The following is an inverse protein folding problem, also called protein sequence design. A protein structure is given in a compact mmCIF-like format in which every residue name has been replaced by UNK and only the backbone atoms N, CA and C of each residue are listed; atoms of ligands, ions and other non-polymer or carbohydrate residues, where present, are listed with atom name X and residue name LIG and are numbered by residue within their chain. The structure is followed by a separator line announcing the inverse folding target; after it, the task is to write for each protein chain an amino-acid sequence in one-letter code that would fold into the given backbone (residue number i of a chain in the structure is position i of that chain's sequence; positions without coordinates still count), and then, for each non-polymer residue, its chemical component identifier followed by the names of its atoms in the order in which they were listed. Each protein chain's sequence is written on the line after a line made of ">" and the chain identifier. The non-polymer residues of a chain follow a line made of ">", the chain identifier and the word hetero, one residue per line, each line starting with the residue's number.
data_IF_559289775735
#
_entry.id   IF_559289775735
#
_cell.length_a   1.000
_cell.length_b   1.000
_cell.length_c   1.000
_cell.angle_alpha   90.00
_cell.angle_beta   90.00
_cell.angle_gamma   90.00
#
_symmetry.space_group_name_H-M   'P 1'
#
loop_
_entity.id
_entity.type
_entity.pdbx_description
1 polymer ?
#
# COMPACT_ATOMS: atom_id res chain seq x y z
N UNK A 1 -48.82 -44.43 -15.85
CA UNK A 1 -47.17 -44.28 -15.82
C UNK A 1 -47.01 -43.41 -14.81
N UNK A 2 -46.28 -43.98 -13.74
CA UNK A 2 -46.05 -42.46 -12.75
C UNK A 2 -44.89 -42.20 -12.79
N UNK A 3 -45.03 -40.93 -13.57
CA UNK A 3 -43.60 -39.72 -13.61
C UNK A 3 -43.39 -39.36 -12.12
N UNK A 4 -41.99 -39.93 -11.89
CA UNK A 4 -41.38 -39.63 -10.64
C UNK A 4 -40.29 -38.40 -11.08
N UNK A 5 -40.59 -37.23 -10.88
CA UNK A 5 -40.28 -36.02 -10.39
C UNK A 5 -38.86 -35.80 -10.15
N UNK A 6 -37.77 -36.18 -10.91
CA UNK A 6 -36.41 -35.81 -9.86
C UNK A 6 -36.42 -33.94 -9.30
N UNK A 7 -36.03 -33.75 -8.37
CA UNK A 7 -35.63 -32.77 -7.57
C UNK A 7 -34.09 -32.81 -7.76
N UNK A 8 -33.57 -31.94 -8.82
CA UNK A 8 -32.16 -31.74 -8.46
C UNK A 8 -31.61 -30.41 -7.04
N UNK A 9 -31.37 -31.05 -6.18
CA UNK A 9 -30.68 -29.86 -5.16
C UNK A 9 -29.60 -29.33 -5.66
N UNK A 10 -29.61 -28.15 -5.76
CA UNK A 10 -28.93 -27.45 -6.32
C UNK A 10 -27.75 -27.11 -4.86
N UNK A 11 -27.05 -28.26 -4.66
CA UNK A 11 -26.04 -27.22 -3.06
C UNK A 11 -25.10 -26.26 -3.39
N UNK A 12 -26.06 -25.32 -2.92
CA UNK A 12 -25.29 -23.87 -2.75
C UNK A 12 -23.91 -23.82 -2.41
N UNK A 13 -22.57 -24.08 -3.03
CA UNK A 13 -21.67 -24.45 -1.70
C UNK A 13 -21.27 -22.19 -2.23
N UNK A 14 -21.77 -21.90 -0.55
CA UNK A 14 -21.07 -20.75 -0.37
C UNK A 14 -19.79 -20.67 -0.04
N UNK A 15 -18.56 -20.45 -0.86
CA UNK A 15 -17.12 -20.06 -0.95
C UNK A 15 -17.37 -18.91 0.21
N UNK A 16 -17.42 -19.11 1.56
CA UNK A 16 -16.99 -17.90 2.44
C UNK A 16 -16.07 -17.38 1.86
N UNK A 17 -15.67 -15.91 1.30
CA UNK A 17 -14.55 -15.32 1.31
C UNK A 17 -13.53 -15.08 2.85
N UNK A 18 -12.56 -15.31 2.94
CA UNK A 18 -11.56 -15.00 4.16
C UNK A 18 -11.85 -13.66 4.14
N UNK A 19 -12.69 -13.15 5.17
CA UNK A 19 -13.24 -11.65 5.70
C UNK A 19 -11.55 -11.05 6.11
N UNK A 20 -11.01 -10.23 5.50
CA UNK A 20 -10.15 -9.88 5.58
C UNK A 20 -9.78 -8.97 7.24
N UNK A 21 -8.98 -9.85 8.29
CA UNK A 21 -9.21 -9.72 9.13
C UNK A 21 -8.36 -8.50 10.15
N UNK A 22 -7.32 -7.60 9.39
CA UNK A 22 -6.71 -6.54 9.64
C UNK A 22 -6.82 -5.47 8.61
N UNK A 23 -6.21 -4.79 9.15
CA UNK A 23 -5.94 -3.44 8.11
C UNK A 23 -5.35 -3.87 6.73
N UNK A 24 -5.82 -2.96 5.69
CA UNK A 24 -4.98 -2.29 4.27
C UNK A 24 -5.31 -1.37 4.15
N UNK A 25 -4.66 -1.11 3.39
CA UNK A 25 -4.47 0.22 2.07
C UNK A 25 -5.39 0.38 1.22
N UNK A 26 -6.55 1.03 1.74
CA UNK A 26 -7.91 1.36 0.52
C UNK A 26 -7.66 2.56 -0.36
N UNK A 27 -6.16 3.18 -0.35
CA UNK A 27 -6.01 4.31 -1.34
C UNK A 27 -4.18 4.54 -1.19
N UNK A 28 -4.43 5.14 -2.48
CA UNK A 28 -2.76 5.36 -2.73
C UNK A 28 -2.25 6.84 -3.48
N UNK A 29 -2.42 8.00 -3.07
CA UNK A 29 -2.25 9.02 -3.11
C UNK A 29 -1.29 9.33 -3.78
N UNK A 30 -0.47 9.52 -5.17
CA UNK A 30 0.25 10.27 -5.87
C UNK A 30 -0.24 11.41 -6.78
N UNK A 31 -0.31 12.56 -5.66
CA UNK A 31 -0.30 13.84 -6.42
C UNK A 31 1.26 14.29 -7.08
N UNK A 32 0.96 15.82 -7.42
CA UNK A 32 2.01 16.28 -7.88
C UNK A 32 2.92 16.82 -6.51
N UNK A 33 4.24 16.89 -6.81
CA UNK A 33 5.01 17.21 -5.35
C UNK A 33 4.79 16.43 -4.36
N UNK A 34 4.78 16.65 -3.49
CA UNK A 34 4.91 16.34 -2.09
C UNK A 34 3.23 16.17 -1.55
N UNK A 35 2.49 16.21 -2.46
CA UNK A 35 1.35 15.51 -2.13
C UNK A 35 0.68 14.28 -2.48
N UNK A 36 0.93 13.99 -1.67
CA UNK A 36 1.32 12.29 -1.10
C UNK A 36 0.34 11.86 0.41
N UNK A 37 -0.20 10.93 0.19
CA UNK A 37 -1.10 10.02 1.10
C UNK A 37 -1.86 8.91 0.79
N UNK A 38 -2.04 7.99 2.00
CA UNK A 38 -2.36 6.79 2.13
C UNK A 38 -3.15 6.72 2.91
N UNK A 39 -4.70 5.57 2.51
CA UNK A 39 -5.57 5.54 3.36
C UNK A 39 -5.70 4.13 3.75
N UNK A 40 -5.71 4.17 5.35
CA UNK A 40 -5.91 2.49 5.80
C UNK A 40 -7.27 2.37 6.12
N UNK A 41 -7.58 1.29 5.60
CA UNK A 41 -8.67 0.77 6.13
C UNK A 41 -9.33 0.03 7.33
N UNK A 42 -9.97 0.09 8.14
CA UNK A 42 -10.46 -1.37 9.04
C UNK A 42 -11.78 -2.12 8.51
N UNK A 43 -11.81 -3.30 8.12
CA UNK A 43 -12.53 -3.64 7.57
C UNK A 43 -13.72 -4.64 8.79
N UNK A 44 -13.03 -4.61 9.95
CA UNK A 44 -13.19 -5.62 10.99
C UNK A 44 -14.86 -4.80 11.54
N UNK A 45 -15.37 -5.80 12.52
CA UNK A 45 -16.21 -5.13 13.44
C UNK A 45 -15.69 -4.74 15.05
N UNK A 46 -14.79 -4.42 14.50
CA UNK A 46 -13.98 -3.89 16.23
C UNK A 46 -12.99 -2.53 16.18
N UNK A 47 -12.81 -2.07 17.40
CA UNK A 47 -11.60 -0.54 17.22
C UNK A 47 -10.27 -1.38 17.03
N UNK A 48 -9.60 -1.08 16.47
CA UNK A 48 -7.83 -1.21 15.99
C UNK A 48 -7.17 -0.42 16.57
N UNK A 49 -6.06 -0.76 17.69
CA UNK A 49 -4.88 0.25 18.24
C UNK A 49 -4.21 0.31 17.37
N UNK A 50 -3.72 1.24 16.82
CA UNK A 50 -2.84 2.03 15.30
C UNK A 50 -1.33 1.69 15.98
N UNK A 51 -0.92 2.03 17.55
CA UNK A 51 -0.18 1.75 18.25
C UNK A 51 1.47 0.65 17.64
N UNK A 52 0.80 -0.32 17.29
CA UNK A 52 1.34 -1.85 17.23
C UNK A 52 1.63 -1.25 15.86
N UNK A 53 1.22 -0.67 14.73
CA UNK A 53 1.08 -0.42 13.22
C UNK A 53 2.21 0.46 12.78
N UNK A 54 2.34 0.16 11.62
CA UNK A 54 3.85 0.71 11.03
C UNK A 54 3.55 1.08 9.44
N UNK A 55 3.94 2.38 8.73
CA UNK A 55 3.94 2.09 7.44
C UNK A 55 5.40 2.34 7.05
N UNK A 56 6.18 0.85 6.04
CA UNK A 56 7.22 1.10 5.71
C UNK A 56 7.21 1.61 4.58
N UNK A 57 8.38 2.54 3.74
CA UNK A 57 8.75 2.88 2.46
C UNK A 57 10.28 1.47 2.04
N UNK A 58 9.84 1.13 0.98
CA UNK A 58 10.94 0.51 0.71
C UNK A 58 11.25 1.04 -0.98
N UNK A 59 12.28 1.58 -0.39
CA UNK A 59 12.86 2.69 -1.59
C UNK A 59 13.33 1.89 -3.06
N UNK A 60 12.47 2.63 -4.02
CA UNK A 60 12.22 1.80 -5.72
C UNK A 60 12.61 0.13 -5.30
N UNK A 61 11.42 -0.04 -4.63
CA UNK A 61 11.47 -1.84 -4.30
C UNK A 61 12.78 -2.60 -3.56
N UNK A 62 13.86 -1.63 -2.88
CA UNK A 62 14.39 -2.33 -1.94
C UNK A 62 14.65 -3.50 -1.73
N UNK A 63 15.44 -4.58 -1.13
CA UNK A 63 15.19 -5.18 0.25
C UNK A 63 14.69 -5.31 1.60
N UNK A 64 15.18 -3.85 1.64
CA UNK A 64 15.06 -3.27 3.31
C UNK A 64 14.50 -1.96 2.65
N UNK A 65 13.94 -1.57 3.77
CA UNK A 65 13.71 -0.57 4.40
C UNK A 65 14.92 0.17 5.06
N UNK A 66 15.14 1.78 4.30
CA UNK A 66 16.10 2.27 4.90
C UNK A 66 15.71 2.92 6.37
N UNK A 67 16.40 3.58 7.30
CA UNK A 67 16.21 4.19 8.70
C UNK A 67 15.16 5.36 8.66
N UNK A 68 14.52 5.93 7.69
CA UNK A 68 13.88 6.72 7.62
C UNK A 68 12.27 6.17 6.81
N UNK A 69 12.69 5.19 6.13
CA UNK A 69 10.83 5.05 5.39
C UNK A 69 10.12 4.50 6.52
N UNK A 70 10.61 4.59 7.44
CA UNK A 70 9.41 4.14 8.70
C UNK A 70 8.42 5.31 9.60
N UNK A 71 7.14 5.10 9.74
CA UNK A 71 6.38 6.10 9.90
C UNK A 71 5.34 5.04 11.68
N UNK A 72 5.54 5.22 12.40
CA UNK A 72 4.52 4.87 13.34
C UNK A 72 3.56 5.16 13.36
N UNK A 73 2.23 4.45 13.19
CA UNK A 73 0.60 5.19 13.29
C UNK A 73 0.63 5.28 15.01
N UNK A 74 -0.55 6.09 14.88
CA UNK A 74 -1.06 6.35 16.68
C UNK A 74 -2.49 6.34 16.50
N UNK A 75 -3.26 6.20 17.31
CA UNK A 75 -4.35 6.15 17.78
C UNK A 75 -5.61 4.99 18.00
N UNK A 76 -6.73 5.37 18.11
CA UNK A 76 -7.80 4.44 17.51
C UNK A 76 -8.52 4.07 16.09
N UNK A 77 -8.34 3.69 15.24
CA UNK A 77 -9.05 3.13 14.50
C UNK A 77 -10.60 2.56 14.66
N UNK A 78 -11.72 2.94 14.50
CA UNK A 78 -13.00 2.61 14.59
C UNK A 78 -13.31 1.60 13.79
N UNK A 79 -14.25 0.56 14.05
CA UNK A 79 -14.89 -0.23 12.75
C UNK A 79 -15.21 0.26 11.78
N UNK A 80 -14.88 0.03 10.51
CA UNK A 80 -15.15 0.18 8.83
C UNK A 80 -14.86 1.69 8.77
N UNK A 81 -13.85 2.53 9.23
CA UNK A 81 -13.11 3.58 9.18
C UNK A 81 -12.30 3.53 8.50
N UNK A 82 -12.01 4.86 8.18
CA UNK A 82 -10.04 5.21 7.39
C UNK A 82 -9.56 5.82 8.17
N UNK A 83 -7.89 5.44 8.08
CA UNK A 83 -6.86 6.07 8.77
C UNK A 83 -6.48 7.19 7.02
N UNK A 84 -6.19 8.57 7.65
CA UNK A 84 -4.75 9.15 6.24
C UNK A 84 -4.11 9.74 7.26
N UNK A 85 -3.07 8.78 6.38
CA UNK A 85 -1.29 9.15 6.87
C UNK A 85 -1.40 10.41 5.23
N UNK A 86 -0.64 11.53 5.59
CA UNK A 86 -0.37 12.94 4.81
C UNK A 86 0.82 12.68 4.83
N UNK A 87 1.49 13.11 3.43
CA UNK A 87 3.17 14.04 3.46
C UNK A 87 3.59 15.15 4.43
N UNK A 88 3.89 15.21 5.46
CA UNK A 88 3.70 16.53 6.82
C UNK A 88 4.82 17.58 6.16
N UNK A 89 5.69 17.45 4.82
CA UNK A 89 6.16 18.65 4.45
C UNK A 89 5.86 20.06 4.12
N UNK A 90 5.88 20.95 5.04
CA UNK A 90 5.60 22.45 4.99
C UNK A 90 6.62 23.27 3.88
N UNK A 91 7.76 22.86 4.46
CA UNK A 91 8.47 23.74 3.27
C UNK A 91 9.15 23.39 1.77
N UNK A 92 9.18 24.23 0.77
CA UNK A 92 9.49 24.12 -0.40
C UNK A 92 11.15 23.87 -0.53
N UNK A 93 11.61 23.34 -1.59
CA UNK A 93 12.78 23.49 -2.28
C UNK A 93 12.56 23.28 -3.77
N UNK A 94 13.47 23.56 -4.43
CA UNK A 94 13.56 23.55 -6.13
C UNK A 94 12.90 22.17 -6.61
N UNK A 95 12.66 21.11 -5.80
CA UNK A 95 12.78 19.64 -6.29
C UNK A 95 12.05 18.64 -5.50
N UNK A 96 11.81 19.82 -3.92
CA UNK A 96 10.49 18.86 -3.11
C UNK A 96 9.77 19.82 -2.92
N UNK A 97 8.75 20.43 -3.63
CA UNK A 97 7.84 21.85 -2.83
C UNK A 97 6.64 21.20 -1.41
N UNK A 98 6.47 21.85 -0.91
CA UNK A 98 5.58 21.85 0.12
C UNK A 98 4.29 21.00 -0.20
N UNK A 99 3.92 20.23 0.65
CA UNK A 99 2.46 19.39 0.44
C UNK A 99 1.40 20.75 0.87
N UNK A 100 0.15 20.25 -0.31
CA UNK A 100 -0.55 20.82 -0.08
C UNK A 100 -1.49 21.44 1.11
N UNK A 101 -1.94 22.14 2.03
CA UNK A 101 -2.69 22.44 3.21
C UNK A 101 -4.04 21.97 3.69
N UNK A 102 -4.59 21.67 2.29
CA UNK A 102 -5.87 21.27 2.20
C UNK A 102 -5.53 19.65 1.78
N UNK A 103 -4.72 19.13 1.61
CA UNK A 103 -4.69 17.61 1.62
C UNK A 103 -4.15 17.01 3.40
N UNK A 104 -2.90 17.70 3.77
CA UNK A 104 -2.58 18.18 5.13
C UNK A 104 -4.00 17.88 6.33
N UNK A 105 -5.06 18.60 5.69
CA UNK A 105 -6.20 19.39 6.74
C UNK A 105 -7.12 17.95 6.54
N UNK A 106 -6.73 17.23 5.74
CA UNK A 106 -7.51 15.24 5.75
C UNK A 106 -6.82 14.67 6.70
N UNK A 107 -5.60 14.59 7.28
CA UNK A 107 -4.91 13.84 7.64
C UNK A 107 -5.32 13.61 9.03
N UNK A 108 -5.26 12.53 9.52
CA UNK A 108 -5.86 12.13 10.64
C UNK A 108 -4.11 11.86 11.34
N UNK A 109 -3.22 11.16 10.29
CA UNK A 109 -1.49 11.86 10.89
C UNK A 109 -1.05 12.53 9.81
N UNK A 110 -0.17 13.42 10.37
CA UNK A 110 1.14 13.96 9.06
C UNK A 110 2.24 12.87 9.55
N UNK A 111 3.06 12.68 8.07
CA UNK A 111 4.41 11.74 8.12
C UNK A 111 5.67 12.77 8.60
N UNK A 112 6.21 12.04 9.14
CA UNK A 112 7.64 12.90 9.08
C UNK A 112 8.69 13.56 8.30
N UNK A 113 9.69 14.19 8.44
CA UNK A 113 10.41 14.39 7.75
C UNK A 113 11.64 13.26 6.85
N UNK A 114 11.44 14.00 5.53
CA UNK A 114 12.26 12.98 4.70
C UNK A 114 13.70 12.80 5.60
N UNK A 115 13.82 10.92 5.14
CA UNK A 115 13.60 9.99 4.52
C UNK A 115 11.71 9.78 5.45
N UNK A 116 10.67 9.50 4.58
CA UNK A 116 9.77 8.96 5.15
C UNK A 116 8.51 8.36 4.20
N UNK A 117 7.73 7.71 4.66
CA UNK A 117 6.96 6.71 3.57
C UNK A 117 6.19 7.95 2.56
N UNK A 118 5.62 8.84 3.00
CA UNK A 118 4.49 9.32 2.27
C UNK A 118 5.38 10.66 1.11
N UNK A 119 7.07 10.20 0.79
CA UNK A 119 8.11 10.62 -0.05
C UNK A 119 8.45 9.89 -1.16
N UNK A 120 7.22 8.70 -1.24
CA UNK A 120 7.24 7.54 -2.80
C UNK A 120 6.85 8.55 -3.51
N UNK A 121 7.47 7.63 -4.48
CA UNK A 121 7.36 8.02 -6.43
C UNK A 121 6.93 6.58 -7.32
N UNK A 122 6.23 5.87 -6.91
CA UNK A 122 5.32 5.23 -7.65
C UNK A 122 6.50 4.07 -8.01
N UNK A 123 7.76 4.07 -7.77
CA UNK A 123 8.57 2.55 -7.96
C UNK A 123 9.13 2.32 -6.31
N UNK A 124 8.39 2.87 -5.50
CA UNK A 124 8.63 2.23 -4.10
C UNK A 124 7.64 0.95 -3.73
N UNK A 125 7.86 0.37 -2.57
CA UNK A 125 7.40 -0.82 -2.09
C UNK A 125 6.78 -0.22 -0.92
N UNK A 126 5.37 -0.01 -0.71
CA UNK A 126 4.68 0.35 0.44
C UNK A 126 4.26 -0.83 1.20
N UNK A 127 4.82 -1.22 2.92
CA UNK A 127 4.59 -1.95 3.34
C UNK A 127 3.56 -1.05 5.05
N UNK A 128 2.40 -1.81 4.93
CA UNK A 128 1.86 -1.70 6.17
C UNK A 128 1.95 -3.14 7.34
N UNK A 129 2.62 -2.96 8.27
CA UNK A 129 3.12 -3.68 9.01
C UNK A 129 2.75 -3.63 10.51
N UNK A 130 2.63 -4.64 11.05
CA UNK A 130 2.75 -4.50 13.02
C UNK A 130 4.05 -5.18 13.25
N UNK A 131 4.06 -4.50 15.27
CA UNK A 131 5.19 -5.24 15.70
C UNK A 131 4.92 -5.35 16.55
N UNK A 132 4.84 -6.53 17.33
CA UNK A 132 4.43 -7.07 19.02
C UNK A 132 5.11 -5.86 19.67
N UNK A 133 3.62 -4.89 20.58
CA UNK A 133 4.12 -4.09 21.17
C UNK A 133 4.59 -2.96 20.95
N UNK A 134 4.42 -2.65 19.61
CA UNK A 134 4.82 -1.12 18.89
C UNK A 134 6.21 -0.76 18.79
N UNK A 135 7.30 -1.80 18.91
CA UNK A 135 8.23 -1.18 19.22
C UNK A 135 9.00 -1.00 17.23
N UNK A 136 9.54 -0.58 16.94
CA UNK A 136 9.90 -0.14 16.04
C UNK A 136 10.60 -1.19 14.88
N UNK A 137 10.36 -1.51 13.93
CA UNK A 137 10.31 -2.66 13.11
C UNK A 137 11.80 -2.53 12.64
N UNK A 138 11.98 -3.84 12.39
CA UNK A 138 13.46 -4.54 12.17
C UNK A 138 13.11 -5.51 11.18
N UNK A 139 14.17 -6.08 10.71
CA UNK A 139 14.58 -7.42 9.98
C UNK A 139 13.24 -8.73 10.12
N UNK A 140 13.79 -8.97 11.72
CA UNK A 140 12.90 -10.10 12.14
C UNK A 140 11.38 -9.86 13.10
N UNK A 141 11.47 -8.51 13.25
CA UNK A 141 9.86 -8.32 14.12
C UNK A 141 9.25 -7.67 13.51
N UNK A 142 8.77 -7.91 12.42
CA UNK A 142 7.42 -7.51 11.81
C UNK A 142 6.35 -8.82 11.55
N UNK A 143 5.24 -8.03 11.24
CA UNK A 143 4.00 -9.10 10.84
C UNK A 143 3.32 -8.04 9.85
N UNK A 144 3.73 -8.99 8.45
CA UNK A 144 3.05 -8.21 7.22
C UNK A 144 1.54 -8.44 7.21
N UNK A 145 1.11 -7.04 7.47
CA UNK A 145 -0.66 -7.03 7.29
C UNK A 145 -0.73 -6.57 5.21
N UNK A 146 -0.45 -5.50 4.89
CA UNK A 146 -0.62 -5.59 3.41
C UNK A 146 0.67 -4.43 2.99
N UNK A 147 0.74 -4.93 1.48
CA UNK A 147 1.87 -4.72 0.82
C UNK A 147 1.18 -4.00 -0.58
N UNK A 148 1.49 -2.93 -1.15
CA UNK A 148 1.56 -2.41 -2.31
C UNK A 148 2.30 -2.06 -2.85
N UNK A 149 3.12 -2.71 -3.80
CA UNK A 149 4.68 -2.85 -4.85
C UNK A 149 4.98 -3.86 -4.75
N UNK A 150 6.44 -3.81 -4.67
CA UNK A 150 7.11 -5.12 -5.04
C UNK A 150 8.67 -5.14 -4.43
N UNK A 151 8.77 -5.64 -3.25
CA UNK A 151 10.02 -5.73 -2.04
C UNK A 151 11.04 -6.72 -3.22
N UNK A 152 12.26 -5.97 -3.16
CA UNK A 152 13.28 -7.00 -3.85
C UNK A 152 13.77 -6.44 -5.75
N UNK A 153 13.40 -5.29 -5.67
CA UNK A 153 13.29 -5.11 -7.30
C UNK A 153 14.61 -4.01 -7.36
N UNK A 154 14.63 -3.09 -6.12
CA UNK A 154 15.40 -2.31 -5.96
C UNK A 154 15.99 -1.40 -7.48
N UNK A 155 17.62 -1.48 -7.21
CA UNK A 155 18.21 -0.89 -8.69
C UNK A 155 17.24 -1.22 -10.07
N UNK A 156 16.98 -2.66 -10.11
CA UNK A 156 16.27 -2.68 -11.58
C UNK A 156 15.33 -2.20 -12.03
N UNK A 157 14.47 -0.66 -11.31
CA UNK A 157 13.62 -0.52 -11.32
C UNK A 157 13.36 0.98 -10.94
N UNK A 158 14.77 1.11 -10.31
CA UNK A 158 15.17 2.93 -9.80
C UNK A 158 15.22 4.07 -10.66
N UNK A 159 15.01 3.81 -12.23
CA UNK A 159 14.90 4.98 -13.10
C UNK A 159 13.14 5.09 -13.78
N UNK A 160 12.35 4.16 -12.69
CA UNK A 160 11.15 4.10 -13.20
C UNK A 160 10.37 4.80 -11.95
N UNK A 161 9.50 5.81 -12.35
CA UNK A 161 8.62 7.07 -12.33
C UNK A 161 7.46 6.68 -12.39
N UNK A 162 6.92 6.58 -11.35
CA UNK A 162 5.30 6.67 -11.09
C UNK A 162 4.71 5.59 -11.83
N UNK A 163 3.41 4.76 -11.81
CA UNK A 163 2.80 3.90 -12.70
C UNK A 163 2.19 4.77 -14.10
N UNK A 164 3.22 5.85 -14.63
CA UNK A 164 2.91 6.45 -16.04
C UNK A 164 3.13 5.54 -16.97
N UNK A 165 4.65 4.78 -16.31
CA UNK A 165 5.84 3.71 -17.22
C UNK A 165 5.63 2.72 -16.69
N UNK A 166 4.33 1.79 -16.36
CA UNK A 166 4.21 0.42 -16.05
C UNK A 166 4.42 0.12 -17.75
N UNK A 167 5.09 -0.10 -18.62
CA UNK A 167 5.42 -0.54 -20.34
C UNK A 167 5.10 -2.12 -19.52
N UNK A 168 5.09 -3.56 -20.38
CA UNK A 168 4.83 -4.42 -20.24
C UNK A 168 6.34 -4.66 -19.10
N UNK A 169 6.40 -5.15 -18.27
CA UNK A 169 7.70 -5.51 -17.49
C UNK A 169 7.88 -6.59 -17.50
N UNK A 170 8.68 -6.95 -18.10
CA UNK A 170 9.70 -8.33 -17.91
C UNK A 170 10.04 -8.64 -16.92
N UNK A 171 9.38 -9.56 -16.24
CA UNK A 171 9.75 -9.68 -14.69
C UNK A 171 10.99 -11.00 -14.74
N UNK A 172 12.14 -10.84 -14.57
CA UNK A 172 12.91 -12.37 -14.24
C UNK A 172 13.26 -12.58 -12.73
N UNK A 173 13.29 -13.77 -12.67
CA UNK A 173 13.30 -14.23 -11.41
C UNK A 173 13.84 -15.66 -11.69
N UNK A 174 14.58 -16.32 -10.52
CA UNK A 174 14.88 -17.57 -10.29
C UNK A 174 13.76 -18.65 -9.48
N UNK A 175 13.60 -19.60 -10.52
CA UNK A 175 12.44 -21.16 -9.71
C UNK A 175 13.26 -22.18 -9.89
N UNK A 176 13.71 -22.99 -8.89
CA UNK A 176 14.77 -23.99 -8.54
C UNK A 176 15.54 -23.74 -9.85
N UNK A 177 16.50 -23.05 -9.63
CA UNK A 177 17.32 -22.59 -10.68
C UNK A 177 17.62 -22.66 -11.92
N UNK A 178 16.42 -22.92 -12.13
CA UNK A 178 15.56 -22.15 -13.64
C UNK A 178 15.41 -20.60 -13.64
N UNK A 179 16.12 -20.00 -14.99
CA UNK A 179 15.57 -18.39 -15.00
C UNK A 179 14.03 -19.14 -15.87
N UNK A 180 13.06 -18.24 -14.78
CA UNK A 180 11.60 -18.27 -15.56
C UNK A 180 11.21 -16.46 -16.16
N UNK A 181 10.85 -16.24 -16.86
CA UNK A 181 10.54 -14.65 -17.36
C UNK A 181 9.17 -14.70 -17.45
N UNK A 182 8.29 -14.06 -17.02
CA UNK A 182 7.36 -13.68 -16.67
C UNK A 182 6.69 -12.17 -17.39
N UNK A 183 5.95 -12.00 -18.47
CA UNK A 183 5.40 -10.32 -19.04
C UNK A 183 4.16 -10.39 -17.90
N UNK A 184 4.13 -9.17 -17.35
CA UNK A 184 2.98 -8.40 -16.55
C UNK A 184 2.71 -8.19 -17.02
N UNK A 185 1.49 -9.12 -17.96
CA UNK A 185 0.07 -8.21 -18.83
C UNK A 185 -1.43 -8.17 -18.00
N UNK A 186 -1.93 -6.94 -18.56
CA UNK A 186 -3.09 -7.13 -17.79
C UNK A 186 -3.28 -6.41 -16.25
N UNK A 187 -2.83 -5.63 -16.28
CA UNK A 187 -2.93 -4.93 -15.01
C UNK A 187 -4.00 -3.20 -14.98
N UNK A 188 -4.63 -3.44 -14.07
CA UNK A 188 -5.50 -1.77 -13.71
C UNK A 188 -4.61 -1.14 -13.57
N UNK A 189 -4.78 -0.01 -14.53
CA UNK A 189 -4.11 1.43 -14.45
C UNK A 189 -5.25 1.89 -14.20
N UNK A 190 -5.79 2.32 -12.52
CA UNK A 190 -6.39 3.79 -12.53
C UNK A 190 -6.29 4.93 -13.45
N UNK A 191 -7.13 5.26 -14.67
CA UNK A 191 -6.68 5.80 -15.67
C UNK A 191 -6.29 7.19 -14.57
N UNK A 192 -5.22 7.75 -15.42
CA UNK A 192 -4.64 9.31 -14.93
C UNK A 192 -5.91 10.37 -14.74
N UNK A 193 -5.61 10.36 -13.32
CA UNK A 193 -6.27 11.84 -12.19
C UNK A 193 -5.68 13.02 -13.80
N UNK A 194 -6.78 12.56 -14.58
CA UNK A 194 -6.56 14.21 -15.79
C UNK A 194 -6.50 15.11 -14.49
N UNK A 195 -5.33 15.77 -14.72
CA UNK A 195 -5.04 17.19 -13.71
C UNK A 195 -6.41 18.11 -13.65
N UNK A 196 -7.57 17.99 -12.38
CA UNK A 196 -8.60 18.61 -12.29
C UNK A 196 -9.09 19.55 -12.76
N UNK A 197 -8.28 20.53 -13.93
CA UNK A 197 -8.57 21.58 -14.46
C UNK A 197 -10.05 21.78 -15.17
N UNK A 198 -11.21 21.65 -14.06
CA UNK A 198 -12.74 22.34 -13.90
C UNK A 198 -12.62 23.94 -13.52
#
# INVERSE_FOLDING_TARGET
>A
MKRFLLLIIVALTTTFASAQTDLFFSEYIEGSGNNKALEIYNPTSATIDLSNYYVLRYSNGASTFTEGGVTHLSGMLEPYKTFVLVNGQTTSTPTSPACSPILQAMADQLDGNYPAPTYMNGNDAMALVKTPGGVPPTATNIIGVDLFGQIGLGAAISAETGWSYVKDSTLTYMANDVQVTGKVINYIVQKNATNGTS
#
